data_IF_107546380187
#
_entry.id   IF_107546380187
#
_cell.length_a   1.000
_cell.length_b   1.000
_cell.length_c   1.000
_cell.angle_alpha   90.00
_cell.angle_beta   90.00
_cell.angle_gamma   90.00
#
_symmetry.space_group_name_H-M   'P 1'
#
loop_
_entity.id
_entity.type
_entity.pdbx_description
1 polymer ?
#
# COMPACT_ATOMS: atom_id res chain seq x y z
N UNK A 1 -25.66 -31.02 48.06
CA UNK A 1 -26.82 -30.46 46.93
C UNK A 1 -26.05 -30.68 45.69
N UNK A 2 -26.58 -31.66 45.04
CA UNK A 2 -27.53 -31.48 44.03
C UNK A 2 -27.05 -30.03 43.00
N UNK A 3 -27.02 -30.76 41.58
CA UNK A 3 -27.31 -31.71 40.19
C UNK A 3 -27.35 -30.10 39.04
N UNK A 4 -26.75 -30.33 38.00
CA UNK A 4 -26.62 -31.90 37.07
C UNK A 4 -26.29 -31.14 35.66
N UNK A 5 -25.79 -32.14 34.95
CA UNK A 5 -25.37 -31.90 33.50
C UNK A 5 -26.60 -32.44 32.90
N UNK A 6 -26.40 -31.50 31.11
CA UNK A 6 -27.06 -32.53 30.46
C UNK A 6 -25.71 -32.33 29.21
N UNK A 7 -25.28 -33.31 28.82
CA UNK A 7 -25.82 -34.79 27.77
C UNK A 7 -26.36 -34.36 26.59
N UNK A 8 -25.56 -34.42 25.66
CA UNK A 8 -26.19 -34.97 24.04
C UNK A 8 -26.53 -36.04 23.58
N UNK A 9 -27.31 -36.07 22.93
CA UNK A 9 -28.09 -37.28 22.13
C UNK A 9 -27.35 -37.38 20.85
N UNK A 10 -27.89 -38.41 20.61
CA UNK A 10 -27.08 -39.11 19.31
C UNK A 10 -28.28 -38.99 18.28
N UNK A 11 -27.39 -39.43 17.07
CA UNK A 11 -27.83 -39.74 15.31
C UNK A 11 -28.94 -40.73 15.36
N UNK A 12 -29.89 -41.02 14.49
CA UNK A 12 -30.43 -41.77 13.90
C UNK A 12 -30.20 -42.11 12.40
N UNK A 13 -29.78 -43.67 12.02
CA UNK A 13 -30.05 -43.83 10.57
C UNK A 13 -30.94 -44.79 9.96
N UNK A 14 -31.58 -44.71 8.93
CA UNK A 14 -32.27 -45.44 8.96
C UNK A 14 -32.75 -45.74 7.36
N UNK A 15 -32.50 -46.71 6.80
CA UNK A 15 -32.48 -47.23 5.76
C UNK A 15 -34.23 -47.67 5.03
N UNK A 16 -34.99 -47.76 4.41
CA UNK A 16 -35.03 -48.09 3.10
C UNK A 16 -36.21 -48.13 1.94
N UNK A 17 -36.03 -48.23 0.87
CA UNK A 17 -37.02 -47.95 -0.37
C UNK A 17 -36.67 -47.74 -1.47
N UNK A 18 -35.89 -48.39 -2.18
CA UNK A 18 -35.53 -48.39 -3.74
C UNK A 18 -36.57 -49.21 -4.55
N UNK A 19 -37.30 -49.37 -5.99
CA UNK A 19 -36.74 -49.58 -7.28
C UNK A 19 -37.44 -48.32 -7.94
N UNK A 20 -36.76 -48.11 -9.60
CA UNK A 20 -37.03 -48.63 -10.78
C UNK A 20 -38.03 -47.30 -11.82
N UNK A 21 -38.42 -47.17 -12.56
CA UNK A 21 -38.06 -47.36 -14.03
C UNK A 21 -37.23 -46.45 -14.77
N UNK A 22 -36.33 -46.34 -15.20
CA UNK A 22 -35.78 -45.65 -16.78
C UNK A 22 -36.83 -46.02 -17.84
N UNK A 23 -36.51 -45.92 -19.27
CA UNK A 23 -36.41 -44.43 -19.68
C UNK A 23 -36.91 -44.02 -21.09
N UNK A 24 -37.14 -43.24 -22.04
CA UNK A 24 -37.22 -43.17 -23.43
C UNK A 24 -37.59 -41.96 -23.80
N UNK A 25 -36.59 -41.53 -24.64
CA UNK A 25 -36.89 -40.82 -26.23
C UNK A 25 -37.08 -39.57 -26.37
N UNK A 26 -35.40 -39.02 -26.88
CA UNK A 26 -35.69 -38.05 -27.89
C UNK A 26 -36.34 -38.65 -29.43
N UNK A 27 -36.32 -38.03 -30.22
CA UNK A 27 -35.65 -36.52 -30.74
C UNK A 27 -36.90 -35.72 -31.51
N UNK A 28 -36.65 -34.85 -32.18
CA UNK A 28 -36.84 -34.44 -33.69
C UNK A 28 -37.60 -33.13 -33.86
N UNK A 29 -37.64 -32.45 -34.58
CA UNK A 29 -38.42 -31.52 -35.40
C UNK A 29 -38.59 -29.84 -35.82
N UNK A 30 -37.63 -28.79 -35.89
CA UNK A 30 -37.75 -27.88 -36.63
C UNK A 30 -38.00 -27.76 -37.80
N UNK A 31 -38.64 -27.02 -38.61
CA UNK A 31 -38.86 -25.60 -38.82
C UNK A 31 -39.92 -24.85 -39.64
N UNK A 32 -40.62 -23.90 -39.29
CA UNK A 32 -40.87 -23.08 -40.53
C UNK A 32 -42.49 -22.23 -39.73
N UNK A 33 -42.82 -20.80 -40.01
CA UNK A 33 -42.45 -19.95 -41.33
C UNK A 33 -43.19 -19.14 -41.39
N UNK A 34 -43.16 -17.67 -41.20
CA UNK A 34 -43.76 -16.71 -42.19
C UNK A 34 -45.06 -16.58 -42.16
N UNK A 35 -46.04 -15.78 -42.10
CA UNK A 35 -46.08 -14.76 -42.88
C UNK A 35 -47.46 -13.79 -42.54
N UNK A 36 -47.30 -12.33 -41.78
CA UNK A 36 -48.64 -11.47 -42.93
C UNK A 36 -49.49 -10.78 -41.48
N UNK A 37 -49.33 -9.44 -41.67
CA UNK A 37 -51.19 -8.77 -41.46
C UNK A 37 -50.97 -7.87 -40.35
N UNK A 38 -50.75 -6.87 -40.44
CA UNK A 38 -51.17 -5.47 -40.30
C UNK A 38 -51.97 -5.03 -38.88
N UNK A 39 -51.56 -4.20 -38.50
CA UNK A 39 -52.44 -3.17 -37.56
C UNK A 39 -54.18 -3.47 -37.11
N UNK A 40 -53.95 -2.87 -35.93
CA UNK A 40 -54.92 -1.87 -34.89
C UNK A 40 -54.61 -1.56 -33.66
N UNK A 41 -54.70 -0.53 -33.11
CA UNK A 41 -54.17 -0.07 -31.37
C UNK A 41 -54.76 -0.39 -30.61
N UNK A 42 -54.02 -0.09 -29.43
CA UNK A 42 -54.47 0.30 -28.01
C UNK A 42 -55.29 -0.53 -27.21
N UNK A 43 -54.55 -0.73 -26.17
CA UNK A 43 -54.83 -0.38 -25.17
C UNK A 43 -53.44 -0.93 -23.98
N UNK A 44 -53.19 -0.24 -23.26
CA UNK A 44 -52.18 -0.68 -21.57
C UNK A 44 -53.32 -1.72 -20.77
N UNK A 45 -53.33 -2.60 -20.81
CA UNK A 45 -54.15 -3.33 -19.88
C UNK A 45 -53.20 -3.35 -18.24
N UNK A 46 -53.85 -2.79 -17.29
CA UNK A 46 -53.60 -2.01 -15.83
C UNK A 46 -53.70 -3.83 -15.15
N UNK A 47 -52.48 -4.15 -14.30
CA UNK A 47 -52.53 -4.84 -13.37
C UNK A 47 -53.15 -4.60 -12.35
N UNK A 48 -54.36 -4.99 -12.01
CA UNK A 48 -55.47 -4.91 -10.75
C UNK A 48 -54.83 -5.27 -9.60
N UNK A 49 -54.41 -4.61 -8.86
CA UNK A 49 -53.93 -5.19 -7.46
C UNK A 49 -54.53 -4.96 -6.44
N UNK A 50 -55.53 -6.68 -6.21
CA UNK A 50 -56.37 -6.76 -4.84
C UNK A 50 -56.03 -6.30 -3.73
N UNK A 51 -57.18 -5.71 -2.93
CA UNK A 51 -56.73 -4.98 -1.81
C UNK A 51 -56.33 -6.10 -0.43
N UNK A 52 -54.77 -6.11 0.03
CA UNK A 52 -54.09 -6.97 0.76
C UNK A 52 -55.37 -6.59 2.18
N UNK A 53 -56.14 -7.40 2.54
CA UNK A 53 -56.49 -7.09 3.96
C UNK A 53 -55.89 -6.97 5.34
N UNK A 54 -55.14 -6.36 5.88
CA UNK A 54 -54.93 -6.14 7.49
C UNK A 54 -53.91 -7.29 7.49
N UNK A 55 -52.48 -6.99 7.19
CA UNK A 55 -51.80 -7.44 8.08
C UNK A 55 -50.21 -6.55 7.92
N UNK A 56 -50.59 -5.59 8.42
CA UNK A 56 -49.66 -4.18 8.59
C UNK A 56 -48.10 -4.57 8.69
N UNK A 57 -47.61 -5.07 7.79
CA UNK A 57 -45.76 -4.96 8.54
C UNK A 57 -45.62 -4.13 7.11
N UNK A 58 -45.54 -2.78 7.13
CA UNK A 58 -45.03 -1.62 6.04
C UNK A 58 -43.96 -2.61 5.38
N UNK A 59 -43.96 -2.11 3.80
CA UNK A 59 -42.47 -2.12 3.23
C UNK A 59 -42.05 -0.34 3.30
N UNK A 60 -41.93 -0.96 4.25
CA UNK A 60 -40.88 1.29 4.58
C UNK A 60 -40.33 0.56 5.94
N UNK A 61 -39.44 -0.94 6.15
CA UNK A 61 -38.37 -0.88 7.27
C UNK A 61 -36.76 0.39 6.09
N UNK A 62 -36.73 1.77 6.61
CA UNK A 62 -35.69 2.12 6.46
C UNK A 62 -34.73 1.34 6.52
N UNK A 63 -33.95 0.47 5.63
CA UNK A 63 -32.41 -0.05 6.06
C UNK A 63 -32.07 0.98 6.93
N UNK A 64 -31.89 1.08 8.37
CA UNK A 64 -31.17 1.45 9.61
C UNK A 64 -30.20 0.51 9.55
N UNK A 65 -29.18 1.14 8.57
CA UNK A 65 -27.29 0.92 8.63
C UNK A 65 -26.92 0.73 9.71
N UNK A 66 -26.55 -0.04 10.75
CA UNK A 66 -26.08 0.85 11.62
C UNK A 66 -24.40 0.90 11.48
N UNK A 67 -23.76 1.13 12.42
CA UNK A 67 -22.44 1.61 12.34
C UNK A 67 -21.42 0.66 12.22
N UNK A 68 -21.80 -0.59 12.73
CA UNK A 68 -21.41 -2.23 12.59
C UNK A 68 -21.66 -2.48 10.68
N UNK A 69 -22.21 -2.19 10.72
CA UNK A 69 -22.64 -3.23 9.03
C UNK A 69 -21.90 -2.11 7.76
N UNK A 70 -21.75 -0.23 8.27
CA UNK A 70 -21.25 0.72 7.52
C UNK A 70 -19.68 -0.15 7.60
N UNK A 71 -19.17 -0.13 8.94
CA UNK A 71 -17.93 -0.77 9.27
C UNK A 71 -17.30 -1.66 8.91
N UNK A 72 -17.99 -2.92 8.78
CA UNK A 72 -18.20 -4.07 7.40
C UNK A 72 -17.74 -4.00 5.97
N UNK A 73 -18.65 -3.21 5.60
CA UNK A 73 -18.74 -2.79 3.72
C UNK A 73 -17.14 -2.14 4.19
N UNK A 74 -17.02 -0.96 4.86
CA UNK A 74 -15.60 0.06 4.51
C UNK A 74 -14.22 -1.25 4.62
N UNK A 75 -14.46 -2.22 5.83
CA UNK A 75 -13.53 -3.29 5.60
C UNK A 75 -13.08 -4.09 4.50
N UNK A 76 -14.29 -4.73 3.82
CA UNK A 76 -14.55 -5.15 2.66
C UNK A 76 -13.72 -4.41 1.70
N UNK A 77 -14.47 -3.36 1.03
CA UNK A 77 -14.22 -2.27 0.13
C UNK A 77 -12.88 -2.08 -0.38
N UNK A 78 -11.96 -1.69 1.59
CA UNK A 78 -10.77 -1.51 1.45
C UNK A 78 -9.71 -2.79 1.52
N UNK A 79 -10.10 -3.94 1.65
CA UNK A 79 -9.41 -5.02 1.28
C UNK A 79 -9.54 -5.82 -0.59
N UNK A 80 -10.41 -5.32 -0.68
CA UNK A 80 -10.50 -5.26 -2.47
C UNK A 80 -10.32 -4.50 -3.05
N UNK A 81 -10.37 -3.21 -2.83
CA UNK A 81 -9.23 -1.74 -3.05
C UNK A 81 -7.74 -2.25 -3.11
N UNK A 82 -7.39 -2.67 -1.97
CA UNK A 82 -5.57 -2.49 -2.39
C UNK A 82 -5.66 -4.16 -2.79
N UNK A 83 -6.08 -4.92 -2.80
CA UNK A 83 -5.66 -6.54 -3.77
C UNK A 83 -5.80 -6.13 -5.51
N UNK A 84 -7.34 -5.28 -5.83
CA UNK A 84 -7.58 -4.85 -6.98
C UNK A 84 -6.05 -3.72 -7.68
N UNK A 85 -5.54 -3.08 -7.11
CA UNK A 85 -4.29 -2.47 -7.13
C UNK A 85 -2.93 -2.75 -7.54
N UNK A 86 -2.76 -3.93 -6.17
CA UNK A 86 -1.77 -5.04 -6.67
C UNK A 86 -2.22 -5.68 -7.57
N UNK A 87 -3.04 -6.36 -7.95
CA UNK A 87 -3.33 -7.36 -9.31
C UNK A 87 -3.16 -6.30 -10.75
N UNK A 88 -3.72 -5.21 -10.48
CA UNK A 88 -3.94 -4.24 -12.03
C UNK A 88 -2.11 -3.80 -11.86
N UNK A 89 -1.20 -3.41 -11.11
CA UNK A 89 0.12 -3.26 -11.08
C UNK A 89 0.49 -4.59 -11.83
N UNK A 90 0.68 -6.13 -11.55
CA UNK A 90 0.92 -7.05 -11.55
C UNK A 90 0.51 -7.52 -12.89
N UNK A 91 -0.47 -6.80 -13.68
CA UNK A 91 -1.56 -7.21 -15.13
C UNK A 91 -0.35 -6.53 -15.83
N UNK A 92 -0.24 -5.12 -15.53
CA UNK A 92 0.13 -3.81 -16.30
C UNK A 92 1.77 -3.98 -16.57
N UNK A 93 2.49 -5.05 -15.55
CA UNK A 93 3.81 -5.20 -15.49
C UNK A 93 4.12 -6.64 -16.94
N UNK A 94 2.98 -7.18 -16.52
CA UNK A 94 3.22 -8.31 -17.46
C UNK A 94 2.81 -7.98 -18.74
N UNK A 95 1.91 -7.17 -19.12
CA UNK A 95 1.51 -6.90 -20.39
C UNK A 95 2.87 -6.06 -20.96
N UNK A 96 3.43 -5.24 -20.38
CA UNK A 96 4.52 -4.52 -20.39
C UNK A 96 6.09 -5.58 -20.55
N UNK A 97 6.06 -6.96 -20.27
CA UNK A 97 7.25 -7.64 -20.06
C UNK A 97 7.16 -8.47 -20.95
N UNK A 98 5.64 -9.13 -21.92
CA UNK A 98 5.05 -9.70 -22.76
C UNK A 98 5.22 -9.46 -24.22
N UNK A 99 4.92 -7.81 -24.26
CA UNK A 99 4.94 -7.21 -25.16
C UNK A 99 6.72 -6.84 -25.48
N UNK A 100 7.20 -6.08 -24.26
CA UNK A 100 8.66 -6.10 -24.43
C UNK A 100 9.66 -7.25 -25.07
N UNK A 101 9.12 -8.72 -24.63
CA UNK A 101 9.82 -9.59 -25.54
C UNK A 101 9.18 -10.64 -26.63
N UNK A 102 8.19 -10.60 -26.61
CA UNK A 102 7.17 -11.52 -27.76
C UNK A 102 6.98 -10.23 -28.92
N UNK A 103 6.61 -8.91 -29.06
CA UNK A 103 6.63 -8.60 -29.91
C UNK A 103 7.83 -7.89 -30.47
N UNK A 104 9.12 -7.98 -30.34
CA UNK A 104 9.97 -7.72 -31.57
C UNK A 104 10.47 -8.84 -31.90
N UNK A 105 9.50 -9.80 -32.44
CA UNK A 105 9.29 -11.49 -32.56
C UNK A 105 8.84 -12.02 -33.63
N UNK A 106 7.46 -11.52 -32.57
CA UNK A 106 6.16 -12.13 -34.06
C UNK A 106 6.11 -11.07 -34.70
N UNK A 107 5.92 -9.47 -34.17
CA UNK A 107 5.13 -8.54 -34.94
C UNK A 107 6.36 -8.20 -36.35
N UNK A 108 7.11 -8.88 -36.72
CA UNK A 108 7.57 -8.32 -37.84
C UNK A 108 7.36 -9.62 -39.48
N UNK A 109 6.80 -10.30 -38.37
CA UNK A 109 6.46 -11.32 -39.16
C UNK A 109 4.71 -11.29 -39.56
N UNK A 110 3.78 -11.29 -38.61
CA UNK A 110 2.50 -10.76 -38.97
C UNK A 110 1.81 -9.98 -38.71
N UNK A 111 2.91 -8.56 -38.29
CA UNK A 111 1.95 -6.96 -38.46
C UNK A 111 1.14 -6.70 -37.24
N UNK A 112 1.04 -5.65 -36.91
CA UNK A 112 -0.03 -4.46 -35.92
C UNK A 112 0.00 -5.47 -34.95
N UNK A 113 -1.31 -5.46 -34.38
CA UNK A 113 -1.83 -6.65 -33.61
C UNK A 113 -2.10 -8.08 -33.39
N UNK A 114 -2.07 -8.72 -34.77
CA UNK A 114 -1.84 -10.13 -35.61
C UNK A 114 -1.03 -10.65 -34.74
N UNK A 115 0.15 -10.14 -34.51
CA UNK A 115 1.59 -10.86 -33.68
C UNK A 115 0.86 -11.23 -32.41
N UNK A 116 -0.07 -10.64 -31.73
CA UNK A 116 -1.01 -11.63 -30.54
C UNK A 116 -1.34 -12.46 -30.38
N UNK A 117 -2.24 -12.77 -31.60
CA UNK A 117 -2.83 -14.00 -32.23
C UNK A 117 -1.90 -14.87 -32.70
N UNK A 118 -1.17 -14.71 -33.53
CA UNK A 118 -0.19 -15.57 -33.89
C UNK A 118 0.93 -16.23 -32.52
N UNK A 119 1.25 -15.53 -31.82
CA UNK A 119 1.76 -15.99 -30.45
C UNK A 119 1.03 -16.33 -29.48
N UNK A 120 -0.47 -16.45 -29.17
CA UNK A 120 -1.17 -17.38 -28.97
C UNK A 120 -1.46 -18.94 -29.26
N UNK A 121 -1.30 -18.87 -30.51
CA UNK A 121 -1.28 -20.07 -31.63
C UNK A 121 -2.34 -20.53 -31.48
N UNK A 122 -3.15 -22.18 -32.24
CA UNK A 122 -4.07 -22.59 -32.33
C UNK A 122 -4.91 -22.44 -30.48
N UNK A 123 -4.03 -22.98 -29.60
CA UNK A 123 -4.58 -22.82 -28.29
C UNK A 123 -5.12 -21.94 -27.54
N UNK A 124 -4.53 -20.48 -28.37
CA UNK A 124 -5.19 -18.98 -27.28
C UNK A 124 -5.89 -18.65 -28.50
N UNK A 125 -6.55 -19.34 -29.93
CA UNK A 125 -7.15 -18.33 -30.70
C UNK A 125 -8.82 -17.80 -29.92
N UNK A 126 -9.37 -19.01 -29.49
CA UNK A 126 -10.49 -18.32 -28.75
C UNK A 126 -10.75 -17.38 -27.50
N UNK A 127 -9.43 -16.97 -27.18
CA UNK A 127 -9.18 -16.15 -25.70
C UNK A 127 -8.82 -14.75 -26.15
N UNK A 128 -8.13 -14.60 -27.27
CA UNK A 128 -8.01 -13.85 -28.52
C UNK A 128 -8.89 -13.05 -28.93
N UNK A 129 -9.58 -13.68 -29.51
CA UNK A 129 -10.75 -13.36 -30.55
C UNK A 129 -12.23 -12.88 -29.38
N UNK A 130 -12.07 -13.43 -27.71
CA UNK A 130 -12.93 -12.98 -27.05
C UNK A 130 -12.17 -11.89 -26.68
N UNK A 131 -10.81 -11.72 -26.54
CA UNK A 131 -10.34 -10.32 -26.33
C UNK A 131 -10.27 -9.46 -27.43
N UNK A 132 -10.42 -9.28 -28.42
CA UNK A 132 -10.78 -8.69 -29.21
C UNK A 132 -12.16 -8.10 -29.69
N UNK A 133 -13.30 -8.97 -29.43
CA UNK A 133 -14.77 -8.97 -29.37
C UNK A 133 -14.98 -7.38 -27.82
N UNK A 134 -14.13 -8.27 -26.91
CA UNK A 134 -14.54 -7.10 -25.59
C UNK A 134 -14.03 -5.35 -26.36
N UNK A 135 -12.43 -5.43 -26.93
CA UNK A 135 -11.65 -4.30 -27.22
C UNK A 135 -13.26 -3.36 -28.44
N UNK A 136 -13.72 -3.98 -29.34
CA UNK A 136 -14.49 -3.67 -29.82
C UNK A 136 -15.88 -3.27 -29.49
N UNK A 137 -16.60 -4.11 -28.11
CA UNK A 137 -17.51 -3.47 -27.52
C UNK A 137 -17.51 -2.45 -27.11
N UNK A 138 -16.23 -2.25 -26.79
CA UNK A 138 -15.84 -1.12 -25.05
C UNK A 138 -15.36 0.09 -26.44
N UNK A 139 -14.84 0.19 -27.59
CA UNK A 139 -14.79 1.41 -28.64
C UNK A 139 -16.67 1.75 -29.24
N UNK A 140 -17.30 0.50 -29.56
CA UNK A 140 -18.30 0.83 -29.67
C UNK A 140 -19.60 1.78 -28.87
N UNK A 141 -19.15 1.35 -27.44
CA UNK A 141 -19.47 2.03 -26.09
C UNK A 141 -19.00 3.52 -25.82
N UNK A 142 -18.32 3.37 -26.24
CA UNK A 142 -17.48 5.26 -26.25
C UNK A 142 -17.02 4.77 -24.60
N UNK A 143 -16.68 3.46 -23.85
CA UNK A 143 -15.40 3.79 -23.59
C UNK A 143 -14.54 4.25 -23.09
N UNK A 144 -13.69 5.39 -23.12
CA UNK A 144 -12.76 6.35 -22.76
C UNK A 144 -11.75 5.47 -22.38
N UNK A 145 -11.08 4.49 -23.72
CA UNK A 145 -9.76 3.91 -23.41
C UNK A 145 -8.96 4.84 -23.45
N UNK A 146 -7.71 4.81 -22.66
CA UNK A 146 -6.71 5.65 -23.19
C UNK A 146 -6.24 5.19 -24.49
N UNK A 147 -5.93 5.86 -25.71
CA UNK A 147 -5.29 5.63 -27.02
C UNK A 147 -3.96 4.38 -27.12
N UNK A 148 -3.31 4.78 -25.51
CA UNK A 148 -2.41 3.69 -25.57
C UNK A 148 -2.74 2.32 -25.12
N UNK A 149 -3.72 2.02 -24.65
CA UNK A 149 -4.77 0.58 -24.39
C UNK A 149 -5.77 0.34 -25.04
N UNK A 150 -5.53 0.77 -26.82
CA UNK A 150 -6.40 0.09 -27.73
C UNK A 150 -5.43 -0.70 -28.69
N UNK A 151 -5.01 -2.14 -27.69
CA UNK A 151 -4.39 -3.10 -28.18
C UNK A 151 -5.04 -4.40 -28.09
N UNK A 152 -4.92 -5.15 -28.30
CA UNK A 152 -5.25 -6.62 -28.04
C UNK A 152 -5.12 -7.48 -26.79
N UNK A 153 -3.60 -6.61 -26.53
CA UNK A 153 -2.52 -7.22 -25.08
C UNK A 153 -3.24 -6.79 -24.08
N UNK A 154 -3.88 -5.44 -24.07
CA UNK A 154 -4.39 -4.76 -22.86
C UNK A 154 -5.88 -5.45 -22.26
N UNK A 155 -6.37 -6.37 -23.59
CA UNK A 155 -7.80 -7.27 -22.93
C UNK A 155 -7.46 -7.89 -22.33
N UNK A 156 -6.07 -8.65 -22.76
CA UNK A 156 -5.90 -10.37 -21.79
C UNK A 156 -6.06 -10.19 -20.18
N UNK A 157 -6.41 -11.32 -19.80
CA UNK A 157 -6.60 -11.68 -18.37
C UNK A 157 -5.21 -11.87 -17.67
N UNK A 158 -4.94 -12.03 -16.22
CA UNK A 158 -3.86 -12.47 -15.28
C UNK A 158 -3.56 -13.96 -16.03
N UNK A 159 -4.51 -15.10 -16.34
CA UNK A 159 -4.22 -16.45 -17.01
C UNK A 159 -3.57 -16.50 -18.30
N UNK A 160 -3.98 -15.48 -18.91
CA UNK A 160 -3.49 -15.39 -20.82
C UNK A 160 -2.54 -14.95 -20.63
N UNK A 161 -1.98 -13.72 -19.83
CA UNK A 161 -0.75 -13.66 -20.07
C UNK A 161 0.22 -14.66 -19.64
N UNK A 162 -0.11 -15.23 -18.63
CA UNK A 162 0.84 -16.52 -18.07
C UNK A 162 1.05 -17.37 -18.73
N UNK A 163 -0.24 -17.96 -19.73
CA UNK A 163 -0.04 -18.86 -20.61
C UNK A 163 0.82 -18.62 -21.76
N UNK A 164 0.84 -16.92 -22.26
CA UNK A 164 1.72 -16.52 -23.05
C UNK A 164 3.44 -16.63 -22.69
N UNK A 165 3.81 -15.98 -21.81
CA UNK A 165 4.88 -16.14 -20.77
C UNK A 165 5.57 -17.65 -20.90
N UNK A 166 4.32 -18.88 -20.22
CA UNK A 166 4.42 -19.94 -19.92
C UNK A 166 4.92 -20.82 -21.52
N UNK A 167 4.29 -20.69 -22.52
CA UNK A 167 4.92 -21.10 -23.95
C UNK A 167 5.77 -21.11 -24.52
N UNK A 168 5.99 -19.51 -24.28
CA UNK A 168 7.10 -18.78 -25.01
C UNK A 168 8.44 -18.82 -23.79
N UNK A 169 8.41 -19.20 -22.90
CA UNK A 169 9.39 -19.69 -21.95
C UNK A 169 10.75 -19.31 -23.05
N UNK A 170 11.59 -20.45 -23.60
CA UNK A 170 12.28 -20.01 -23.99
C UNK A 170 12.85 -18.39 -24.19
N UNK A 171 11.68 -17.82 -24.31
CA UNK A 171 12.14 -16.16 -25.11
C UNK A 171 12.56 -15.24 -23.97
N UNK A 172 12.12 -15.70 -22.66
CA UNK A 172 12.06 -15.06 -21.51
C UNK A 172 13.21 -15.66 -20.35
N UNK A 173 13.48 -16.69 -20.82
CA UNK A 173 15.11 -17.46 -20.22
C UNK A 173 16.26 -16.63 -19.78
N UNK A 174 16.22 -15.32 -21.12
CA UNK A 174 17.75 -14.53 -20.65
C UNK A 174 17.27 -13.86 -19.81
N UNK A 175 16.04 -13.39 -19.33
CA UNK A 175 15.69 -12.14 -18.17
C UNK A 175 15.03 -12.82 -17.23
N UNK A 176 14.98 -14.40 -16.86
CA UNK A 176 14.25 -14.56 -15.59
C UNK A 176 14.72 -15.78 -15.18
N UNK A 177 15.28 -16.11 -14.07
CA UNK A 177 15.76 -17.16 -13.60
C UNK A 177 15.42 -18.61 -13.58
N UNK A 178 13.81 -18.20 -12.96
CA UNK A 178 13.43 -19.16 -12.57
C UNK A 178 11.90 -19.15 -12.73
N UNK A 179 11.16 -20.11 -14.05
CA UNK A 179 9.94 -20.44 -14.33
C UNK A 179 9.32 -20.58 -13.46
N UNK A 180 9.44 -21.48 -12.41
CA UNK A 180 8.25 -22.43 -11.27
C UNK A 180 8.02 -21.13 -10.44
N UNK A 181 8.79 -20.13 -9.89
CA UNK A 181 8.96 -19.04 -8.79
C UNK A 181 7.23 -18.30 -9.68
N UNK A 182 7.64 -18.00 -10.68
CA UNK A 182 6.77 -16.97 -11.73
C UNK A 182 5.16 -17.42 -12.03
N UNK A 183 5.18 -18.82 -12.13
CA UNK A 183 4.42 -19.80 -12.09
C UNK A 183 3.28 -19.59 -10.93
N UNK A 184 3.80 -19.96 -10.18
CA UNK A 184 3.53 -20.49 -8.68
C UNK A 184 2.79 -19.21 -8.39
N UNK A 185 3.91 -18.08 -8.12
CA UNK A 185 3.03 -16.98 -7.34
C UNK A 185 1.56 -16.19 -8.80
N UNK A 186 1.76 -16.33 -9.77
CA UNK A 186 0.92 -16.11 -10.64
C UNK A 186 -1.06 -17.03 -10.50
N UNK A 187 -0.36 -18.24 -10.29
CA UNK A 187 -1.54 -19.04 -9.69
C UNK A 187 -2.07 -18.74 -8.21
N UNK A 188 -1.49 -18.15 -7.63
CA UNK A 188 -1.56 -17.51 -6.26
C UNK A 188 -2.40 -16.64 -6.00
N UNK A 189 -2.05 -15.74 -7.01
CA UNK A 189 -2.87 -13.97 -7.33
C UNK A 189 -4.21 -14.52 -8.13
N UNK A 190 -4.12 -15.90 -8.84
CA UNK A 190 -5.39 -15.80 -9.47
C UNK A 190 -6.61 -16.08 -8.85
N UNK A 191 -6.68 -16.67 -7.58
CA UNK A 191 -7.32 -16.82 -6.46
C UNK A 191 -8.11 -15.41 -5.80
N UNK A 192 -6.82 -14.74 -5.63
CA UNK A 192 -7.44 -13.73 -5.03
C UNK A 192 -7.99 -12.74 -6.24
N UNK A 193 -7.91 -12.69 -7.41
CA UNK A 193 -8.24 -12.01 -8.58
C UNK A 193 -9.66 -12.51 -8.49
N UNK A 194 -10.32 -14.03 -8.65
CA UNK A 194 -11.22 -14.34 -9.18
C UNK A 194 -12.47 -13.77 -7.60
N UNK A 195 -11.69 -13.88 -6.58
CA UNK A 195 -12.55 -13.18 -5.57
C UNK A 195 -12.97 -11.45 -5.64
N UNK A 196 -11.88 -10.84 -6.03
CA UNK A 196 -11.76 -9.62 -6.46
C UNK A 196 -12.99 -9.24 -7.77
N UNK A 197 -12.66 -9.57 -8.36
CA UNK A 197 -13.94 -10.02 -9.54
C UNK A 197 -15.02 -9.97 -9.81
N UNK A 198 -15.62 -11.12 -8.68
CA UNK A 198 -16.85 -11.51 -8.47
C UNK A 198 -17.22 -10.68 -7.26
N UNK A 199 -16.62 -9.46 -6.52
CA UNK A 199 -16.87 -8.60 -5.51
C UNK A 199 -16.98 -9.40 -3.93
N UNK A 200 -16.37 -10.62 -3.75
CA UNK A 200 -16.55 -11.23 -2.71
C UNK A 200 -15.58 -10.82 -1.94
N UNK A 201 -15.96 -11.56 -0.57
CA UNK A 201 -15.45 -10.91 0.85
C UNK A 201 -13.88 -11.34 0.86
N UNK A 202 -12.77 -10.71 1.22
CA UNK A 202 -11.14 -10.91 1.04
C UNK A 202 -11.23 -11.09 2.40
N UNK A 203 -10.31 -11.98 3.16
CA UNK A 203 -10.40 -12.70 4.43
C UNK A 203 -8.94 -11.63 4.19
N UNK A 204 -8.21 -11.12 5.46
CA UNK A 204 -7.17 -10.31 6.14
C UNK A 204 -5.79 -11.33 5.20
N UNK A 205 -5.94 -12.64 6.01
CA UNK A 205 -4.67 -13.62 5.50
C UNK A 205 -4.49 -13.64 3.89
N UNK A 206 -6.07 -14.22 2.88
CA UNK A 206 -5.80 -14.12 1.48
C UNK A 206 -4.81 -12.77 1.38
N UNK A 207 -5.22 -11.62 1.62
CA UNK A 207 -4.30 -9.96 1.28
C UNK A 207 -3.30 -9.87 1.60
N UNK A 208 -2.84 -10.61 2.82
CA UNK A 208 -1.41 -10.50 2.97
C UNK A 208 -0.77 -11.17 2.58
N UNK A 209 -1.35 -12.45 1.83
CA UNK A 209 -0.81 -13.54 0.72
C UNK A 209 -0.28 -12.61 -0.49
N UNK A 210 -1.84 -12.26 -1.38
CA UNK A 210 -1.62 -11.55 -2.37
C UNK A 210 -0.65 -10.29 -2.90
N UNK A 211 -0.45 -9.79 -1.29
CA UNK A 211 0.38 -8.31 -1.36
C UNK A 211 1.86 -9.07 -1.50
N UNK A 212 2.37 -10.10 -0.68
CA UNK A 212 3.48 -10.74 -0.13
C UNK A 212 3.62 -11.52 -1.58
N UNK A 213 2.89 -11.98 -2.29
CA UNK A 213 3.31 -12.76 -4.09
C UNK A 213 3.28 -11.66 -5.03
N UNK A 214 2.86 -10.67 -4.86
CA UNK A 214 2.93 -9.64 -5.89
C UNK A 214 3.74 -8.54 -5.52
N UNK A 215 4.81 -8.50 -4.54
CA UNK A 215 5.83 -7.60 -4.12
C UNK A 215 6.91 -8.10 -4.52
N UNK A 216 6.99 -10.24 -4.60
CA UNK A 216 8.01 -10.82 -4.79
C UNK A 216 7.91 -10.91 -6.50
N UNK A 217 6.86 -10.91 -7.29
CA UNK A 217 6.37 -11.11 -8.54
C UNK A 217 6.95 -9.69 -9.29
N UNK A 218 6.56 -8.36 -8.92
CA UNK A 218 7.29 -7.16 -9.15
C UNK A 218 8.71 -7.10 -9.08
N UNK A 219 9.40 -7.64 -8.13
CA UNK A 219 10.91 -7.92 -7.76
C UNK A 219 11.73 -8.38 -8.83
N UNK A 220 11.09 -10.02 -9.10
CA UNK A 220 11.17 -10.78 -10.48
C UNK A 220 11.60 -9.87 -11.47
N UNK A 221 10.24 -9.26 -12.09
CA UNK A 221 9.69 -8.92 -13.34
C UNK A 221 10.50 -7.23 -13.45
N UNK A 222 10.79 -7.06 -12.24
CA UNK A 222 11.05 -5.13 -12.31
C UNK A 222 12.92 -5.24 -12.66
N UNK A 223 13.66 -6.74 -12.69
CA UNK A 223 15.31 -6.41 -13.34
C UNK A 223 15.56 -6.12 -12.01
N UNK A 224 16.15 -6.39 -11.01
CA UNK A 224 16.29 -5.74 -9.68
C UNK A 224 16.90 -4.39 -9.76
N UNK A 225 16.62 -3.55 -10.12
CA UNK A 225 17.05 -2.28 -9.82
C UNK A 225 16.34 -1.68 -7.97
N UNK A 226 17.75 -2.09 -7.64
CA UNK A 226 17.32 -1.14 -5.96
C UNK A 226 18.02 -1.95 -4.88
N UNK A 227 19.02 -1.55 -4.53
CA UNK A 227 19.86 -2.17 -3.30
C UNK A 227 18.99 -2.61 -2.07
N UNK A 228 18.99 -3.38 -1.07
CA UNK A 228 18.32 -3.52 0.24
C UNK A 228 18.45 -3.01 1.30
N UNK A 229 18.72 -1.43 1.10
CA UNK A 229 18.56 -0.13 1.72
C UNK A 229 17.39 0.73 1.11
N UNK A 230 16.95 0.77 0.31
CA UNK A 230 16.10 2.05 -0.46
C UNK A 230 14.54 1.36 -0.15
N UNK A 231 14.28 -0.13 0.73
CA UNK A 231 13.00 -0.12 0.81
C UNK A 231 12.57 -0.14 2.05
N UNK A 232 13.44 0.17 3.13
CA UNK A 232 13.05 0.16 4.32
C UNK A 232 11.89 0.61 4.81
N UNK A 233 10.91 1.21 4.44
CA UNK A 233 9.49 1.11 4.77
C UNK A 233 8.74 0.66 3.74
N UNK A 234 7.70 -0.34 4.24
CA UNK A 234 7.07 -1.26 3.05
C UNK A 234 6.18 0.13 2.21
N UNK A 235 6.88 0.63 1.40
CA UNK A 235 5.48 1.49 0.68
C UNK A 235 5.43 0.90 0.04
N UNK A 236 3.87 0.77 0.01
CA UNK A 236 2.64 -0.25 -0.09
C UNK A 236 3.05 0.64 -2.22
N UNK A 237 2.85 -0.20 -3.05
CA UNK A 237 2.50 0.21 -4.34
C UNK A 237 1.30 1.21 -4.34
N UNK A 238 0.10 0.89 -3.51
CA UNK A 238 -0.92 2.16 -3.56
C UNK A 238 -0.31 3.41 -2.34
N UNK A 239 0.47 3.63 -1.95
CA UNK A 239 1.17 4.88 -0.78
C UNK A 239 1.90 5.47 -2.47
N UNK A 240 3.03 4.76 -3.28
CA UNK A 240 3.59 5.63 -4.51
C UNK A 240 2.72 6.36 -5.46
N UNK A 241 1.78 5.16 -5.39
CA UNK A 241 0.02 5.81 -6.81
C UNK A 241 -0.35 7.18 -5.91
N UNK A 242 -1.20 7.10 -4.67
CA UNK A 242 -1.22 8.20 -4.10
C UNK A 242 -0.31 9.61 -2.90
N UNK A 243 0.62 9.32 -3.05
CA UNK A 243 1.86 9.98 -2.18
C UNK A 243 1.51 11.37 -2.41
N UNK A 244 1.56 11.68 -4.24
CA UNK A 244 1.83 12.79 -4.56
C UNK A 244 0.43 14.01 -4.16
N UNK A 245 -0.47 13.23 -3.20
CA UNK A 245 -1.85 13.78 -3.01
C UNK A 245 -1.61 14.50 -1.45
N UNK A 246 -0.57 13.96 -0.57
CA UNK A 246 0.11 14.48 0.70
C UNK A 246 1.18 15.37 1.07
N UNK A 247 1.38 15.47 0.09
CA UNK A 247 3.06 16.38 -0.68
C UNK A 247 4.06 14.97 -0.54
N UNK A 248 4.78 15.01 0.62
CA UNK A 248 5.69 14.25 1.16
C UNK A 248 5.42 13.25 2.08
N UNK A 249 4.41 13.34 2.44
CA UNK A 249 3.93 12.68 3.40
C UNK A 249 3.78 10.96 3.07
N UNK A 250 4.34 10.21 4.16
CA UNK A 250 4.47 9.03 3.96
C UNK A 250 3.75 8.14 4.65
N UNK A 251 3.41 8.53 6.10
CA UNK A 251 2.66 7.90 7.13
C UNK A 251 2.38 8.77 8.16
N UNK A 252 1.35 9.06 8.78
CA UNK A 252 1.04 9.35 9.79
C UNK A 252 0.60 8.28 11.30
N UNK A 253 1.12 8.30 12.06
CA UNK A 253 1.49 7.76 13.59
C UNK A 253 0.81 7.80 14.36
N UNK A 254 -0.35 7.65 15.00
CA UNK A 254 -1.16 8.78 16.24
C UNK A 254 -0.43 8.77 17.45
N UNK A 255 0.24 8.04 17.28
CA UNK A 255 1.78 8.17 18.81
C UNK A 255 3.05 7.72 18.50
N UNK A 256 3.83 8.18 19.36
CA UNK A 256 5.06 7.82 19.16
C UNK A 256 5.31 6.34 19.10
N UNK A 257 4.77 5.37 19.90
CA UNK A 257 4.75 3.78 20.38
C UNK A 257 4.51 3.15 19.43
N UNK A 258 3.55 3.69 18.28
CA UNK A 258 3.08 3.23 16.92
C UNK A 258 4.20 3.24 15.72
N UNK A 259 4.76 4.39 15.62
CA UNK A 259 5.53 4.50 14.66
C UNK A 259 6.96 3.44 15.28
N UNK A 260 7.51 3.66 16.60
CA UNK A 260 8.26 2.43 17.04
C UNK A 260 8.47 1.28 16.79
N UNK A 261 7.07 0.86 16.72
CA UNK A 261 6.75 -0.90 16.19
C UNK A 261 7.00 -0.99 14.77
N UNK A 262 6.74 -0.14 13.87
CA UNK A 262 6.50 -0.38 12.49
C UNK A 262 8.11 0.48 12.27
N UNK A 263 8.61 0.87 12.37
CA UNK A 263 10.10 1.79 12.14
C UNK A 263 10.89 1.96 13.19
N UNK A 264 11.41 1.36 13.64
CA UNK A 264 12.33 1.42 15.49
C UNK A 264 13.39 1.98 14.88
N UNK A 265 13.91 2.33 16.34
CA UNK A 265 14.75 3.90 16.14
C UNK A 265 16.54 3.19 15.49
N UNK A 266 16.76 1.67 15.26
CA UNK A 266 17.52 1.03 14.39
C UNK A 266 17.68 0.97 12.85
N UNK A 267 16.29 1.34 12.33
CA UNK A 267 16.04 1.17 11.30
C UNK A 267 15.60 2.41 10.16
N UNK A 268 15.20 3.51 11.35
CA UNK A 268 15.52 4.46 11.53
C UNK A 268 16.69 5.36 10.98
N UNK A 269 17.95 5.01 11.95
CA UNK A 269 18.72 5.93 11.92
C UNK A 269 20.25 4.77 11.49
N UNK A 270 20.25 3.73 11.13
CA UNK A 270 21.31 2.95 11.25
C UNK A 270 22.22 2.46 9.91
N UNK A 271 21.19 3.55 8.88
CA UNK A 271 22.09 3.73 7.28
C UNK A 271 22.28 5.36 7.02
N UNK A 272 22.34 6.07 8.03
CA UNK A 272 22.37 7.69 8.12
C UNK A 272 23.79 7.93 7.30
N UNK A 273 23.44 8.91 5.86
CA UNK A 273 24.88 9.60 5.51
C UNK A 273 25.19 10.92 6.52
N UNK A 274 23.47 11.65 6.84
CA UNK A 274 23.57 12.83 7.70
C UNK A 274 22.26 12.58 8.63
N UNK A 275 22.44 12.64 9.30
CA UNK A 275 21.22 13.26 10.70
C UNK A 275 21.59 14.59 11.59
N UNK A 276 20.94 15.32 10.62
CA UNK A 276 19.91 16.70 11.46
C UNK A 276 18.55 16.02 12.72
N UNK A 277 18.78 16.95 13.89
CA UNK A 277 17.77 16.39 14.85
C UNK A 277 17.50 17.69 15.68
N UNK A 278 16.26 18.24 15.62
CA UNK A 278 15.65 19.62 16.15
C UNK A 278 14.87 18.78 17.04
N UNK A 279 15.20 20.00 18.76
CA UNK A 279 13.86 18.94 19.21
C UNK A 279 14.02 19.20 21.17
N UNK A 280 13.51 19.36 22.00
CA UNK A 280 13.48 19.77 23.26
C UNK A 280 14.68 18.72 23.70
N UNK A 281 14.56 17.37 23.92
CA UNK A 281 15.77 16.58 24.27
C UNK A 281 16.02 15.67 23.55
N UNK A 282 15.16 15.74 22.04
CA UNK A 282 16.00 14.51 20.92
C UNK A 282 15.75 13.15 21.50
N UNK A 283 14.60 12.88 22.03
CA UNK A 283 14.42 11.70 22.88
C UNK A 283 14.39 10.29 21.87
N UNK A 284 13.64 10.71 20.72
CA UNK A 284 13.51 9.37 20.12
C UNK A 284 15.14 8.78 19.37
N UNK A 285 15.96 9.73 19.55
CA UNK A 285 17.35 9.43 19.37
C UNK A 285 18.28 8.60 20.49
N UNK A 286 17.60 10.05 21.54
CA UNK A 286 18.93 9.60 23.03
C UNK A 286 18.41 8.64 23.46
N UNK A 287 17.19 8.05 23.47
CA UNK A 287 16.64 7.30 24.70
C UNK A 287 16.35 5.86 23.68
N UNK A 288 16.38 5.52 22.52
CA UNK A 288 16.48 4.22 21.90
C UNK A 288 17.21 3.89 20.85
N UNK A 289 18.48 4.97 20.52
CA UNK A 289 20.00 4.79 19.79
C UNK A 289 20.77 4.37 20.83
N UNK A 290 21.40 3.60 20.97
CA UNK A 290 22.81 3.64 21.49
C UNK A 290 23.94 4.30 21.13
N UNK A 291 24.38 5.02 22.81
CA UNK A 291 25.66 5.93 21.90
C UNK A 291 26.71 5.04 21.50
N UNK A 292 27.52 3.70 21.74
CA UNK A 292 27.92 2.58 20.76
C UNK A 292 27.44 2.66 19.39
N UNK A 293 26.49 2.60 19.03
CA UNK A 293 26.04 2.99 17.46
C UNK A 293 26.06 4.06 17.08
N UNK A 294 25.54 5.02 17.84
CA UNK A 294 25.98 6.98 17.09
C UNK A 294 27.39 6.73 16.93
N UNK A 295 28.65 6.33 17.74
CA UNK A 295 29.58 5.94 17.71
C UNK A 295 29.84 5.51 15.92
N UNK A 296 29.85 4.48 16.07
CA UNK A 296 30.04 3.61 15.24
C UNK A 296 29.39 4.19 13.68
N UNK A 297 27.91 4.93 13.83
CA UNK A 297 27.36 5.57 12.77
C UNK A 297 28.46 6.74 12.08
N UNK A 298 28.61 7.69 13.02
CA UNK A 298 29.23 8.73 12.70
C UNK A 298 30.75 8.25 12.17
N UNK A 299 31.69 6.83 12.86
CA UNK A 299 33.34 6.70 12.50
C UNK A 299 32.64 6.33 10.88
N UNK A 300 31.68 5.59 10.71
CA UNK A 300 30.95 5.03 8.91
C UNK A 300 31.17 6.23 8.03
N UNK A 301 31.44 7.46 9.05
CA UNK A 301 30.89 8.99 8.03
C UNK A 301 30.16 9.64 8.19
N UNK A 302 28.88 9.17 8.74
CA UNK A 302 27.72 9.66 9.03
C UNK A 302 28.00 11.54 9.62
N UNK A 303 27.51 12.20 9.21
CA UNK A 303 27.60 13.94 9.87
C UNK A 303 26.56 14.21 10.82
N UNK A 304 26.67 14.26 11.92
CA UNK A 304 24.81 14.42 12.53
C UNK A 304 25.17 15.62 13.75
N UNK A 305 24.19 16.39 13.49
CA UNK A 305 23.98 17.81 14.38
C UNK A 305 22.45 17.95 15.11
N UNK A 306 22.58 18.14 16.08
CA UNK A 306 21.74 17.77 17.16
C UNK A 306 21.99 19.14 17.68
N UNK A 307 20.17 19.66 17.67
CA UNK A 307 19.65 20.66 18.63
C UNK A 307 19.19 20.50 19.40
N UNK A 308 19.15 20.92 20.32
CA UNK A 308 18.34 20.50 21.62
C UNK A 308 17.77 22.25 22.00
N UNK A 309 16.78 22.52 23.24
CA UNK A 309 16.19 23.45 23.50
C UNK A 309 17.19 23.46 24.41
N UNK A 310 17.35 25.06 24.67
CA UNK A 310 18.64 25.16 26.21
C UNK A 310 17.63 25.07 27.23
N UNK A 311 18.08 24.12 28.31
CA UNK A 311 17.77 23.94 29.27
C UNK A 311 17.59 24.81 30.53
N UNK A 312 18.31 25.83 30.45
CA UNK A 312 18.29 27.42 30.65
C UNK A 312 17.38 28.01 30.64
N UNK A 313 16.76 27.98 29.20
CA UNK A 313 15.85 29.14 28.49
C UNK A 313 14.43 29.32 28.90
N UNK A 314 13.85 30.22 29.09
CA UNK A 314 12.10 30.60 29.26
C UNK A 314 11.44 29.72 28.68
N UNK A 315 11.44 29.11 27.38
CA UNK A 315 11.13 28.54 26.77
C UNK A 315 10.88 26.98 27.26
N UNK A 316 11.89 26.37 27.91
CA UNK A 316 11.84 25.43 28.39
C UNK A 316 10.77 25.34 29.99
N UNK A 317 10.99 26.52 30.79
CA UNK A 317 10.27 26.99 31.61
C UNK A 317 8.82 27.21 31.33
N UNK A 318 8.12 27.93 30.40
CA UNK A 318 7.17 27.93 29.73
C UNK A 318 6.73 26.34 29.59
N UNK A 319 7.02 25.43 28.81
CA UNK A 319 6.91 23.93 28.43
C UNK A 319 6.68 23.41 29.94
N UNK A 320 7.63 23.30 30.79
CA UNK A 320 7.07 22.74 32.00
C UNK A 320 5.60 22.83 32.46
N UNK A 321 5.50 24.44 32.44
CA UNK A 321 3.77 24.90 32.93
C UNK A 321 2.72 24.68 32.18
N UNK A 322 3.39 24.24 30.70
CA UNK A 322 1.94 23.64 30.43
C UNK A 322 1.21 22.50 30.21
N UNK A 323 2.56 21.60 30.48
CA UNK A 323 2.96 20.47 30.75
C UNK A 323 2.28 19.87 31.98
N UNK A 324 2.17 20.91 33.09
CA UNK A 324 1.79 20.42 34.27
C UNK A 324 3.47 19.78 34.99
N UNK A 325 4.30 19.64 34.83
CA UNK A 325 5.49 19.46 35.25
C UNK A 325 6.42 19.75 36.53
N UNK A 326 7.00 19.49 37.12
CA UNK A 326 7.79 19.98 38.51
C UNK A 326 8.43 21.14 37.90
N UNK A 327 8.65 22.30 38.39
CA UNK A 327 10.12 22.92 38.25
C UNK A 327 11.20 22.62 37.80
N UNK A 328 11.89 22.52 36.75
CA UNK A 328 12.76 21.95 36.41
C UNK A 328 13.04 20.75 35.87
N UNK A 329 12.15 19.98 35.95
CA UNK A 329 11.69 18.37 35.87
C UNK A 329 12.27 17.98 34.06
N UNK A 330 12.02 19.12 33.28
CA UNK A 330 12.22 18.48 31.69
C UNK A 330 13.60 19.76 31.92
N UNK A 331 13.66 20.65 32.33
CA UNK A 331 15.16 21.15 32.47
C UNK A 331 16.51 20.04 32.58
N UNK A 332 16.32 19.32 33.60
CA UNK A 332 16.86 18.16 33.96
C UNK A 332 17.17 17.25 33.01
N UNK A 333 16.04 16.88 32.08
CA UNK A 333 15.67 15.90 31.09
C UNK A 333 16.54 15.91 30.40
N UNK A 334 16.42 17.25 30.05
CA UNK A 334 17.45 17.69 28.59
C UNK A 334 18.75 17.81 28.63
N UNK A 335 19.23 18.02 29.75
CA UNK A 335 20.42 18.44 30.06
C UNK A 335 21.31 16.90 30.44
N UNK A 336 20.29 15.89 31.32
CA UNK A 336 21.04 14.38 30.96
C UNK A 336 21.38 14.02 29.70
N UNK A 337 20.25 14.74 28.50
CA UNK A 337 20.67 13.82 27.07
C UNK A 337 21.93 15.02 26.07
N UNK A 338 21.74 16.04 26.67
CA UNK A 338 22.87 17.02 26.49
C UNK A 338 24.24 15.77 26.68
N UNK A 339 24.07 15.52 28.17
CA UNK A 339 25.43 15.02 28.48
C UNK A 339 25.72 13.66 28.08
N UNK A 340 24.95 13.12 27.79
CA UNK A 340 24.90 11.47 27.22
C UNK A 340 25.39 11.30 25.66
N UNK A 341 24.77 12.53 24.68
CA UNK A 341 25.55 13.13 23.50
C UNK A 341 26.66 13.58 23.53
N UNK A 342 27.04 14.55 24.46
CA UNK A 342 28.70 14.72 24.85
C UNK A 342 29.31 13.72 25.04
N UNK A 343 29.05 12.58 25.73
CA UNK A 343 29.83 11.67 26.35
C UNK A 343 30.32 10.41 24.73
N UNK A 344 29.15 10.54 24.08
CA UNK A 344 29.27 9.59 22.81
C UNK A 344 30.24 10.87 21.63
N UNK A 345 30.01 12.05 21.47
CA UNK A 345 31.19 13.28 20.94
C UNK A 345 32.21 12.42 21.32
N UNK A 346 32.44 12.81 22.69
CA UNK A 346 34.15 12.87 23.18
C UNK A 346 34.92 10.78 23.30
N UNK A 347 34.10 9.89 22.32
CA UNK A 347 34.57 9.00 22.33
C UNK A 347 35.00 8.85 20.88
N UNK A 348 34.44 9.72 20.08
CA UNK A 348 35.00 10.03 18.48
C UNK A 348 36.33 10.48 18.17
N UNK A 349 37.00 9.60 16.64
CA UNK A 349 37.99 9.80 16.57
C UNK A 349 38.03 10.89 15.57
N UNK A 350 37.08 11.64 14.87
CA UNK A 350 36.60 13.04 14.33
C UNK A 350 35.11 13.76 15.25
N UNK A 351 35.38 14.24 16.16
CA UNK A 351 34.64 15.21 16.79
C UNK A 351 33.65 16.44 15.96
N UNK A 352 34.64 16.57 15.30
CA UNK A 352 33.53 17.40 14.02
C UNK A 352 32.14 17.15 13.23
N UNK A 353 32.63 15.71 13.51
CA UNK A 353 31.31 15.35 12.67
C UNK A 353 30.22 15.23 13.64
N UNK A 354 30.32 15.34 14.64
CA UNK A 354 28.99 15.66 15.56
C UNK A 354 29.22 16.35 16.60
N UNK A 355 27.97 17.55 16.04
CA UNK A 355 27.55 18.76 16.10
C UNK A 355 26.48 19.23 17.33
N UNK A 356 26.64 19.78 18.61
CA UNK A 356 26.09 19.89 19.78
C UNK A 356 25.78 21.43 19.43
N UNK A 357 24.24 21.21 19.65
CA UNK A 357 23.87 23.05 19.94
C UNK A 357 22.47 23.21 20.76
N UNK A 358 22.45 23.97 21.26
CA UNK A 358 21.23 24.54 22.05
C UNK A 358 20.48 25.77 21.30
N UNK A 359 19.31 26.14 21.72
CA UNK A 359 18.50 27.48 20.88
C UNK A 359 18.03 27.74 22.43
N UNK A 360 16.94 29.02 21.68
CA UNK A 360 16.69 29.71 23.15
C UNK A 360 14.65 29.53 22.74
N UNK A 361 14.18 29.64 21.55
CA UNK A 361 13.39 29.50 21.38
C UNK A 361 12.00 28.72 21.39
N UNK A 362 10.55 28.89 21.73
CA UNK A 362 9.71 27.97 21.94
C UNK A 362 9.38 27.08 20.86
N UNK A 363 9.72 26.11 20.87
CA UNK A 363 9.96 24.50 20.18
C UNK A 363 8.44 24.39 19.70
N UNK A 364 8.62 24.61 18.00
CA UNK A 364 7.51 24.19 18.16
C UNK A 364 6.85 22.40 17.26
N UNK A 365 7.52 22.08 16.68
CA UNK A 365 7.92 20.31 16.76
C UNK A 365 9.29 20.09 17.20
N UNK A 366 9.62 18.47 17.20
CA UNK A 366 11.09 18.07 17.08
C UNK A 366 10.68 17.29 15.43
N UNK A 367 11.74 17.52 14.87
CA UNK A 367 11.83 16.79 13.78
C UNK A 367 13.77 15.93 13.92
N UNK A 368 13.50 14.86 13.46
CA UNK A 368 14.46 14.06 13.13
C UNK A 368 14.64 13.58 11.54
N UNK A 369 15.80 14.38 10.48
CA UNK A 369 16.02 14.83 8.99
C UNK A 369 17.00 13.84 9.12
N UNK A 370 16.83 12.53 8.59
CA UNK A 370 17.73 11.26 8.32
C UNK A 370 18.01 11.21 6.51
N UNK A 371 19.18 11.20 6.05
CA UNK A 371 19.65 10.96 5.05
C UNK A 371 20.15 10.13 4.35
N UNK A 372 19.83 9.02 3.53
CA UNK A 372 20.49 7.45 3.52
C UNK A 372 21.63 7.85 1.98
N UNK A 373 21.94 6.96 1.30
CA UNK A 373 22.08 7.07 0.62
C UNK A 373 21.47 7.58 -0.73
N UNK A 374 20.57 6.75 -1.22
CA UNK A 374 19.63 7.31 -2.37
C UNK A 374 18.37 7.90 -2.02
N UNK A 375 17.59 8.10 -0.92
CA UNK A 375 17.03 8.90 -0.19
C UNK A 375 16.95 9.15 0.94
N UNK A 376 15.75 10.31 1.32
CA UNK A 376 15.76 10.96 2.55
C UNK A 376 14.99 10.29 3.27
N UNK A 377 14.76 10.26 4.90
CA UNK A 377 13.58 10.48 5.55
C UNK A 377 13.18 11.38 6.99
N UNK A 378 12.27 11.66 6.66
CA UNK A 378 12.17 12.66 8.11
C UNK A 378 10.83 12.34 9.08
N UNK A 379 11.34 12.09 10.61
CA UNK A 379 10.02 11.93 11.67
C UNK A 379 10.05 13.08 12.19
N UNK A 380 8.39 13.74 11.89
CA UNK A 380 8.31 14.98 12.62
C UNK A 380 7.62 14.63 13.37
N UNK A 381 7.48 15.66 14.56
CA UNK A 381 6.43 15.69 15.50
C UNK A 381 6.26 16.65 16.52
N UNK A 382 4.62 16.70 16.24
CA UNK A 382 4.16 18.37 16.70
C UNK A 382 4.13 18.75 18.55
N UNK A 383 4.43 19.63 18.85
CA UNK A 383 4.30 19.59 20.41
C UNK A 383 3.46 20.21 20.96
N UNK A 384 2.11 19.62 21.01
CA UNK A 384 0.79 19.81 21.05
C UNK A 384 0.67 20.66 22.30
N UNK A 385 -0.06 21.23 23.05
CA UNK A 385 0.00 22.21 23.81
C UNK A 385 -0.22 21.30 25.62
N UNK A 386 -1.23 19.99 25.36
CA UNK A 386 -1.30 19.30 26.64
C UNK A 386 -0.65 18.12 26.50
N UNK A 387 -0.44 17.76 25.19
CA UNK A 387 0.07 16.56 24.93
C UNK A 387 1.48 16.35 25.56
N UNK A 388 2.00 14.98 25.61
CA UNK A 388 3.84 14.56 26.03
C UNK A 388 3.89 13.88 24.27
N UNK A 389 5.46 14.02 24.36
CA UNK A 389 5.77 13.58 23.70
C UNK A 389 5.85 12.40 22.65
N UNK A 390 5.25 11.48 23.30
CA UNK A 390 4.89 9.81 22.76
C UNK A 390 3.03 10.12 22.47
N UNK A 391 2.09 10.22 22.98
CA UNK A 391 1.07 10.81 22.86
C UNK A 391 0.63 11.79 21.66
N UNK A 392 1.82 12.57 20.91
CA UNK A 392 1.48 13.64 19.69
C UNK A 392 1.12 12.74 18.44
N UNK A 393 0.63 12.82 17.86
CA UNK A 393 0.48 12.32 16.15
C UNK A 393 2.22 12.48 15.28
N UNK A 394 2.73 11.47 14.72
CA UNK A 394 4.08 11.12 14.28
C UNK A 394 3.49 11.11 13.14
N UNK A 395 4.34 12.36 12.14
CA UNK A 395 4.51 12.51 10.52
C UNK A 395 5.84 11.80 10.01
N UNK A 396 5.84 10.66 9.15
CA UNK A 396 7.33 10.48 8.72
C UNK A 396 6.73 10.77 7.25
N UNK A 397 7.99 11.83 6.48
CA UNK A 397 8.05 12.70 5.25
C UNK A 397 8.80 11.86 4.56
N UNK A 398 9.05 11.94 3.25
CA UNK A 398 9.96 10.99 1.87
C UNK A 398 10.55 12.21 1.82
N UNK A 399 12.08 12.28 1.82
CA UNK A 399 12.95 12.98 1.37
C UNK A 399 13.05 12.95 -0.44
N UNK A 400 13.53 14.04 -1.37
CA UNK A 400 13.56 13.24 -2.58
C UNK A 400 14.72 12.55 -2.77
N UNK A 401 14.56 11.44 -3.27
CA UNK A 401 15.45 10.70 -4.00
C UNK A 401 15.52 10.74 -5.43
N UNK A 402 17.12 10.79 -5.85
CA UNK A 402 17.12 11.04 -7.07
C UNK A 402 16.48 9.91 -8.08
N UNK A 403 15.30 9.74 -7.89
CA UNK A 403 14.14 9.11 -9.27
C UNK A 403 13.04 9.41 -8.23
N UNK A 404 12.44 10.38 -9.70
CA UNK A 404 11.08 11.01 -9.78
C UNK A 404 11.63 12.21 -10.91
N UNK A 405 10.09 12.74 -12.09
CA UNK A 405 10.53 13.88 -12.72
C UNK A 405 10.50 15.01 -11.70
N UNK A 406 11.85 15.90 -11.30
CA UNK A 406 11.51 17.03 -10.50
C UNK A 406 10.59 18.37 -11.14
N UNK A 407 9.37 17.57 -10.58
CA UNK A 407 7.89 18.26 -10.44
C UNK A 407 8.08 19.40 -9.29
N UNK A 408 8.52 20.20 -9.05
CA UNK A 408 8.71 21.08 -7.62
C UNK A 408 9.28 20.67 -6.07
N UNK A 409 10.48 20.51 -6.46
CA UNK A 409 11.32 19.83 -5.57
C UNK A 409 10.95 20.88 -4.32
N UNK A 410 11.03 21.91 -4.28
CA UNK A 410 10.61 23.11 -3.71
C UNK A 410 9.85 23.42 -3.11
N UNK A 411 8.58 22.45 -2.79
CA UNK A 411 7.46 22.63 -2.71
C UNK A 411 6.89 21.55 -1.50
N UNK A 412 7.71 20.43 -1.17
CA UNK A 412 7.44 19.53 -0.05
C UNK A 412 7.67 19.93 1.80
N UNK A 413 6.90 19.29 2.11
CA UNK A 413 7.59 19.50 4.15
C UNK A 413 8.98 19.26 4.48
N UNK A 414 9.08 18.02 3.68
CA UNK A 414 10.63 17.46 4.20
C UNK A 414 11.87 18.70 4.08
N UNK A 415 11.89 19.55 2.80
CA UNK A 415 12.79 20.90 2.51
C UNK A 415 11.97 22.09 3.51
N UNK A 416 10.78 21.97 3.78
CA UNK A 416 10.67 22.87 4.57
C UNK A 416 11.06 22.65 6.23
N UNK A 417 10.96 21.44 6.61
CA UNK A 417 11.48 21.30 7.86
C UNK A 417 13.35 21.27 7.80
N UNK A 418 13.90 21.08 6.73
CA UNK A 418 15.37 21.47 6.51
C UNK A 418 15.88 23.01 6.44
N UNK A 419 15.13 23.74 5.85
CA UNK A 419 15.22 24.86 6.06
C UNK A 419 14.58 25.86 7.05
N UNK A 420 13.91 25.05 7.54
CA UNK A 420 13.58 25.76 9.49
C UNK A 420 14.47 25.02 10.41
N UNK A 421 15.03 23.82 10.15
CA UNK A 421 16.52 23.34 10.40
C UNK A 421 17.68 24.58 10.83
N UNK A 422 18.12 24.59 9.27
CA UNK A 422 19.29 25.22 9.09
C UNK A 422 19.21 26.79 9.43
N UNK A 423 17.92 27.66 9.52
CA UNK A 423 17.34 28.67 9.93
C UNK A 423 17.69 28.93 11.28
N UNK A 424 17.05 27.71 12.48
CA UNK A 424 17.30 28.05 13.56
C UNK A 424 19.23 27.13 13.94
N UNK A 425 19.42 26.79 13.06
CA UNK A 425 21.22 26.07 13.03
C UNK A 425 21.74 27.20 13.30
N UNK A 426 21.73 28.09 12.50
CA UNK A 426 22.34 29.59 12.28
C UNK A 426 22.26 30.78 13.26
N UNK A 427 21.47 30.78 13.99
CA UNK A 427 21.03 31.28 15.28
C UNK A 427 21.40 30.64 16.42
N UNK A 428 21.66 29.28 16.54
CA UNK A 428 22.07 28.48 17.85
C UNK A 428 23.58 28.84 17.90
N UNK A 429 23.41 28.43 19.88
CA UNK A 429 24.63 28.43 20.20
C UNK A 429 26.13 27.07 20.06
N UNK A 430 26.83 27.12 19.86
CA UNK A 430 27.41 25.37 19.55
C UNK A 430 27.36 24.48 21.88
N UNK A 431 27.28 24.05 21.83
CA UNK A 431 27.66 23.09 23.43
C UNK A 431 29.05 22.50 23.67
N UNK A 432 29.68 23.10 24.06
CA UNK A 432 31.57 22.75 24.26
C UNK A 432 31.28 21.24 24.59
#
# INVERSE_FOLDING_TARGET
MSSGGLELPPGDSGHEGGPADAPGGAPGGAPGGVSGGASAGVSAGAVSLAPAEAGSARAGAELDWGADAWSEVRTRAQRAGRAYIWLNLIEQRLRAVVGAVLRPIYEPVHGGDDWVVAAAGPAGQEWVQRAVAVREVSRRKGYLLDPADDNVLSFLTLPQLRELMVQHWPCFEPYFDDRREIELALDELEVTRNVVSRNRALSRAVLEQAERASARLLEVLGGGAGAPGADRLPIDAVEDLVGDRYADVISVHPDRVRLQRQLPAEDLFGGARRLDAIGIGLNLLVQNFSGRRLVRLTEAGCRVRLLFLNPASSAVKRRERELGLRKGELSRSVEMNILHVRRVRAGLRDPSRFEIHVFDETPRFTAYLVEGETSGIAVVQSYLRRARGMEAPVLVLRGAGTRGPARDADHGLFPTYREEFESIWEDSRPVS
#
